data_IF_962778270373
#
_entry.id   IF_962778270373
#
_cell.length_a   1.000
_cell.length_b   1.000
_cell.length_c   1.000
_cell.angle_alpha   90.00
_cell.angle_beta   90.00
_cell.angle_gamma   90.00
#
_symmetry.space_group_name_H-M   'P 1'
#
loop_
_entity.id
_entity.type
_entity.pdbx_description
1 polymer ?
#
# COMPACT_ATOMS: atom_id res chain seq x y z
N UNK A 1 18.25 0.33 -39.58
CA UNK A 1 16.79 0.89 -39.39
C UNK A 1 17.13 2.31 -39.15
N UNK A 2 16.99 2.67 -39.74
CA UNK A 2 16.50 4.57 -39.78
C UNK A 2 15.86 4.92 -38.39
N UNK A 3 16.53 5.92 -37.80
CA UNK A 3 16.27 6.54 -36.94
C UNK A 3 15.05 7.09 -36.38
N UNK A 4 14.10 7.56 -38.15
CA UNK A 4 12.58 7.88 -38.44
C UNK A 4 11.82 6.22 -38.16
N UNK A 5 12.62 4.94 -38.57
CA UNK A 5 11.97 3.94 -38.21
C UNK A 5 11.56 3.15 -36.97
N UNK A 6 12.84 3.80 -36.11
CA UNK A 6 12.47 3.20 -34.94
C UNK A 6 11.43 3.97 -34.01
N UNK A 7 11.08 5.31 -34.41
CA UNK A 7 10.41 6.12 -33.88
C UNK A 7 8.88 5.92 -34.29
N UNK A 8 8.60 5.67 -35.66
CA UNK A 8 7.65 4.95 -35.43
C UNK A 8 6.87 3.82 -35.08
N UNK A 9 8.14 2.56 -34.89
CA UNK A 9 7.54 1.68 -34.31
C UNK A 9 7.11 1.45 -32.90
N UNK A 10 8.02 2.74 -31.80
CA UNK A 10 7.69 3.38 -30.86
C UNK A 10 6.34 3.73 -30.72
N UNK A 11 6.33 4.67 -31.18
CA UNK A 11 4.75 5.44 -31.30
C UNK A 11 3.68 4.17 -31.76
N UNK A 12 3.73 2.85 -32.36
CA UNK A 12 2.58 2.05 -32.66
C UNK A 12 2.58 1.28 -31.09
N UNK A 13 3.93 0.81 -30.79
CA UNK A 13 3.93 0.30 -29.63
C UNK A 13 2.77 0.94 -28.40
N UNK A 14 3.28 2.32 -28.11
CA UNK A 14 2.52 3.31 -27.68
C UNK A 14 0.91 3.21 -27.85
N UNK A 15 0.43 3.18 -29.09
CA UNK A 15 -0.68 3.62 -29.11
C UNK A 15 -1.75 2.32 -28.62
N UNK A 16 -0.82 0.97 -28.67
CA UNK A 16 -1.52 -0.35 -28.90
C UNK A 16 -1.42 -0.54 -26.89
N UNK A 17 -0.49 0.09 -26.39
CA UNK A 17 -0.62 0.35 -24.52
C UNK A 17 -1.80 1.15 -24.31
N UNK A 18 -1.90 2.42 -24.86
CA UNK A 18 -3.33 3.17 -24.64
C UNK A 18 -4.56 2.23 -24.86
N UNK A 19 -4.59 2.01 -26.14
CA UNK A 19 -5.66 1.13 -26.15
C UNK A 19 -6.66 0.16 -25.26
N UNK A 20 -5.57 -0.45 -24.92
CA UNK A 20 -5.24 -1.39 -23.92
C UNK A 20 -6.02 -0.79 -22.37
N UNK A 21 -5.54 0.47 -21.85
CA UNK A 21 -5.63 1.20 -20.63
C UNK A 21 -6.57 1.63 -21.02
N UNK A 22 -6.96 2.56 -22.31
CA UNK A 22 -8.46 2.96 -23.04
C UNK A 22 -9.38 1.80 -22.49
N UNK A 23 -9.36 0.86 -22.67
CA UNK A 23 -10.73 -0.32 -22.52
C UNK A 23 -10.53 -1.18 -20.88
N UNK A 24 -9.85 -0.58 -19.90
CA UNK A 24 -10.11 -0.89 -18.62
C UNK A 24 -11.18 -0.89 -18.43
N UNK A 25 -11.80 -1.50 -17.17
CA UNK A 25 -13.21 -1.21 -16.62
C UNK A 25 -12.36 -0.64 -15.55
N UNK A 26 -13.73 0.46 -15.45
CA UNK A 26 -13.17 1.03 -14.32
C UNK A 26 -14.10 1.03 -13.41
N UNK A 27 -14.22 1.12 -11.91
CA UNK A 27 -14.96 1.42 -10.73
C UNK A 27 -15.64 2.34 -10.37
N UNK A 28 -16.33 3.20 -10.13
CA UNK A 28 -17.23 4.46 -9.24
C UNK A 28 -15.75 4.82 -7.96
N UNK A 29 -15.14 5.70 -7.84
CA UNK A 29 -14.43 6.42 -6.88
C UNK A 29 -15.27 6.16 -5.46
N UNK A 30 -16.75 6.06 -5.67
CA UNK A 30 -17.23 6.19 -4.02
C UNK A 30 -17.32 5.22 -4.03
N UNK A 31 -17.71 3.78 -5.24
CA UNK A 31 -17.82 2.90 -4.30
C UNK A 31 -16.12 2.00 -3.67
N UNK A 32 -15.42 2.30 -4.31
CA UNK A 32 -13.79 1.66 -4.09
C UNK A 32 -13.55 2.51 -2.92
N UNK A 33 -13.46 3.49 -2.73
CA UNK A 33 -13.59 4.37 -1.45
C UNK A 33 -14.09 3.60 -0.37
N UNK A 34 -15.48 3.26 -0.21
CA UNK A 34 -16.19 2.62 0.95
C UNK A 34 -15.85 1.04 0.95
N UNK A 35 -15.60 0.23 -0.55
CA UNK A 35 -14.61 -0.95 -0.16
C UNK A 35 -13.13 -0.69 0.83
N UNK A 36 -13.03 -0.16 0.91
CA UNK A 36 -11.23 0.52 1.44
C UNK A 36 -11.36 1.02 2.68
N UNK A 37 -12.34 1.74 3.19
CA UNK A 37 -12.73 2.02 4.26
C UNK A 37 -13.10 0.92 4.91
N UNK A 38 -14.14 -0.03 4.22
CA UNK A 38 -14.68 -1.37 5.07
C UNK A 38 -13.29 -2.53 5.71
N UNK A 39 -12.85 -2.18 4.57
CA UNK A 39 -11.15 -3.15 5.06
C UNK A 39 -10.70 -2.74 5.98
N UNK A 40 -10.54 -1.01 6.28
CA UNK A 40 -9.67 -0.85 7.47
C UNK A 40 -10.22 -0.62 8.50
N UNK A 41 -11.84 -0.78 8.62
CA UNK A 41 -12.48 -0.40 9.74
C UNK A 41 -12.45 -2.18 10.20
N UNK A 42 -12.24 -3.45 9.53
CA UNK A 42 -12.26 -4.44 9.64
C UNK A 42 -10.74 -5.38 10.13
N UNK A 43 -10.15 -4.47 9.69
CA UNK A 43 -8.12 -4.98 10.43
C UNK A 43 -8.10 -3.80 11.68
N UNK A 44 -9.13 -2.74 11.83
CA UNK A 44 -8.39 -1.50 12.30
C UNK A 44 -8.15 -2.40 14.03
N UNK A 45 -8.51 -3.22 14.50
CA UNK A 45 -8.65 -4.25 16.00
C UNK A 45 -7.24 -5.08 15.75
N UNK A 46 -6.80 -5.05 14.66
CA UNK A 46 -5.91 -6.68 14.28
C UNK A 46 -4.19 -5.22 14.07
N UNK A 47 -4.34 -3.79 13.94
CA UNK A 47 -3.58 -3.14 13.90
C UNK A 47 -2.82 -2.67 14.91
N UNK A 48 -1.80 -3.23 15.73
CA UNK A 48 -1.40 -2.68 17.08
C UNK A 48 -1.04 -1.72 16.82
N UNK A 49 -0.51 -0.37 16.19
CA UNK A 49 0.12 1.08 16.16
C UNK A 49 -1.20 1.63 16.23
N UNK A 50 -2.62 0.87 15.89
CA UNK A 50 -3.81 1.60 16.10
C UNK A 50 -4.17 1.67 17.68
N UNK A 51 -4.16 0.47 17.87
CA UNK A 51 -5.23 0.10 19.57
C UNK A 51 -4.41 -0.39 20.13
N UNK A 52 -2.73 0.07 19.96
CA UNK A 52 -2.11 -0.72 20.79
C UNK A 52 -1.79 -1.90 21.34
N UNK A 53 -0.60 -2.94 21.75
CA UNK A 53 -0.66 -4.16 22.13
C UNK A 53 -1.98 -4.31 23.16
N UNK A 54 -2.51 -5.80 22.89
CA UNK A 54 -2.92 -6.17 24.53
C UNK A 54 -2.54 -6.07 26.02
N UNK A 55 -1.28 -6.05 25.68
CA UNK A 55 -0.62 -5.82 26.94
C UNK A 55 0.76 -5.46 26.60
N UNK A 56 1.63 -5.33 27.79
CA UNK A 56 2.98 -4.82 27.48
C UNK A 56 3.63 -6.08 27.04
N UNK A 57 3.58 -7.59 27.57
CA UNK A 57 4.45 -8.53 27.18
C UNK A 57 4.67 -9.03 25.80
N UNK A 58 3.39 -8.30 24.94
CA UNK A 58 3.21 -8.47 23.38
C UNK A 58 4.02 -7.77 22.44
N UNK A 59 4.53 -6.73 23.27
CA UNK A 59 5.38 -5.84 22.65
C UNK A 59 6.24 -6.46 22.07
N UNK A 60 7.05 -6.86 21.19
CA UNK A 60 8.19 -6.92 21.26
C UNK A 60 9.47 -5.96 21.85
N UNK A 61 9.28 -5.09 21.38
CA UNK A 61 10.19 -3.32 21.79
C UNK A 61 9.64 -3.05 23.16
N UNK A 62 9.06 -3.71 24.47
CA UNK A 62 8.48 -3.43 25.67
C UNK A 62 10.23 -3.39 26.38
N UNK A 63 10.24 -2.59 27.29
CA UNK A 63 11.46 -2.49 28.02
C UNK A 63 11.93 -3.72 29.01
N UNK A 64 12.53 -3.96 29.43
CA UNK A 64 12.63 -5.05 30.16
C UNK A 64 12.87 -5.04 31.37
N UNK A 65 12.19 -5.10 32.51
CA UNK A 65 12.41 -4.65 33.54
C UNK A 65 13.44 -5.16 34.45
N UNK A 66 14.55 -5.64 33.95
CA UNK A 66 15.65 -5.85 34.62
C UNK A 66 16.42 -5.00 33.52
N UNK A 67 16.78 -4.01 34.40
CA UNK A 67 18.25 -2.81 34.24
C UNK A 67 17.77 -1.20 34.30
N UNK A 68 17.54 -1.42 35.60
CA UNK A 68 17.02 -0.07 36.23
C UNK A 68 18.91 0.28 36.88
N UNK A 69 20.09 0.94 36.23
CA UNK A 69 20.82 1.64 36.86
C UNK A 69 19.95 2.60 37.55
N UNK A 70 20.61 2.33 39.34
CA UNK A 70 20.17 3.71 39.86
C UNK A 70 21.40 4.62 39.90
N UNK A 71 21.90 5.53 39.06
CA UNK A 71 23.14 6.41 39.20
C UNK A 71 22.84 6.84 40.48
N UNK A 72 23.47 6.40 41.57
CA UNK A 72 23.67 6.79 43.07
C UNK A 72 24.84 6.97 42.77
#
# INVERSE_FOLDING_TARGET
>A
MSSREQAVLQARKTIEQLRGERNMRRTPVSATSADLIRFTQDMQREDVLLTGFPNDKMNPYRPKSSFQCNLI
#
